data_IF_182328393913
#
_entry.id   IF_182328393913
#
_cell.length_a   1.000
_cell.length_b   1.000
_cell.length_c   1.000
_cell.angle_alpha   90.00
_cell.angle_beta   90.00
_cell.angle_gamma   90.00
#
_symmetry.space_group_name_H-M   'P 1'
#
loop_
_entity.id
_entity.type
_entity.pdbx_description
1 polymer ?
#
# COMPACT_ATOMS: atom_id res chain seq x y z
N UNK A 1 28.94 2.91 1.86
CA UNK A 1 28.43 3.73 1.40
C UNK A 1 28.56 4.75 0.82
N UNK A 2 28.91 6.11 1.26
CA UNK A 2 28.97 7.47 0.89
C UNK A 2 29.69 7.60 -0.26
N UNK A 3 30.15 6.66 -0.91
CA UNK A 3 31.13 6.55 -1.90
C UNK A 3 30.52 6.23 -3.15
N UNK A 4 29.70 4.98 -2.60
CA UNK A 4 29.17 3.73 -3.62
C UNK A 4 28.04 4.15 -4.76
N UNK A 5 27.11 4.48 -3.28
CA UNK A 5 25.80 4.48 -3.34
C UNK A 5 25.20 6.03 -4.70
N UNK A 6 25.86 6.97 -4.43
CA UNK A 6 25.42 8.00 -4.71
C UNK A 6 25.71 7.95 -6.28
N UNK A 7 26.45 6.87 -6.90
CA UNK A 7 27.07 6.38 -8.69
C UNK A 7 26.15 5.89 -9.37
N UNK A 8 24.70 5.53 -8.40
CA UNK A 8 23.77 4.82 -9.38
C UNK A 8 22.52 5.35 -8.62
N UNK A 9 22.36 6.42 -7.67
CA UNK A 9 21.23 6.61 -6.60
C UNK A 9 20.96 8.32 -6.59
N UNK A 10 20.34 8.92 -6.80
CA UNK A 10 19.59 10.39 -6.33
C UNK A 10 19.12 9.99 -4.70
N UNK A 11 20.07 10.06 -3.87
CA UNK A 11 19.37 10.36 -2.39
C UNK A 11 18.93 11.56 -2.10
N UNK A 12 17.24 11.19 -1.66
CA UNK A 12 16.54 12.17 -0.81
C UNK A 12 16.58 11.58 0.75
N UNK A 13 16.80 12.36 1.36
CA UNK A 13 16.28 12.17 3.21
C UNK A 13 15.20 12.99 3.26
N UNK A 14 14.35 12.40 3.74
CA UNK A 14 13.25 13.24 5.19
C UNK A 14 13.48 13.25 6.08
N UNK A 15 14.02 14.27 6.84
CA UNK A 15 13.80 13.51 8.48
C UNK A 15 13.03 14.57 9.04
N UNK A 16 12.29 13.81 10.39
CA UNK A 16 11.54 14.01 11.30
C UNK A 16 11.59 13.87 12.51
N UNK A 17 12.63 15.52 13.22
CA UNK A 17 13.24 15.34 14.76
C UNK A 17 12.13 14.96 15.67
N UNK A 18 12.03 15.10 16.68
CA UNK A 18 11.47 15.37 17.77
C UNK A 18 11.26 17.06 17.85
N UNK A 19 12.61 17.35 18.23
CA UNK A 19 12.16 18.93 17.80
C UNK A 19 12.24 19.55 16.71
N UNK A 20 11.21 19.99 16.51
CA UNK A 20 10.75 20.76 15.30
C UNK A 20 11.23 21.65 14.90
N UNK A 21 11.98 22.86 15.63
CA UNK A 21 12.47 24.25 15.60
C UNK A 21 13.98 23.47 14.90
N UNK A 22 14.00 22.65 14.62
CA UNK A 22 15.32 22.50 13.69
C UNK A 22 15.10 21.92 12.38
N UNK A 23 13.80 21.95 11.74
CA UNK A 23 13.57 21.87 10.35
C UNK A 23 12.23 23.53 9.95
N UNK A 24 12.48 23.63 8.85
CA UNK A 24 11.66 24.86 7.81
C UNK A 24 10.33 24.13 7.93
N UNK A 25 9.77 25.00 8.35
CA UNK A 25 7.96 24.95 7.89
C UNK A 25 8.18 23.47 6.12
N UNK A 26 8.82 24.13 5.23
CA UNK A 26 8.74 23.27 3.97
C UNK A 26 9.28 21.99 4.44
N UNK A 27 10.34 21.76 4.46
CA UNK A 27 10.36 20.47 5.44
C UNK A 27 9.11 19.37 6.22
N UNK A 28 8.79 19.97 6.93
CA UNK A 28 7.81 19.73 7.34
C UNK A 28 6.63 19.35 6.85
N UNK A 29 6.00 20.13 6.04
CA UNK A 29 5.21 19.68 4.88
C UNK A 29 5.59 19.06 4.13
N UNK A 30 6.83 18.86 3.54
CA UNK A 30 7.43 18.01 2.27
C UNK A 30 7.32 15.90 3.11
N UNK A 31 7.93 16.30 4.89
CA UNK A 31 7.74 14.99 4.86
C UNK A 31 6.09 14.73 5.34
N UNK A 32 5.33 15.31 5.91
CA UNK A 32 3.92 14.85 6.12
C UNK A 32 3.61 14.60 4.75
N UNK A 33 3.73 15.23 3.53
CA UNK A 33 3.34 14.73 2.32
C UNK A 33 3.39 13.46 1.87
N UNK A 34 4.71 13.25 2.09
CA UNK A 34 5.46 11.90 1.35
C UNK A 34 5.56 11.10 2.22
N UNK A 35 5.45 10.96 3.55
CA UNK A 35 4.84 10.06 5.00
C UNK A 35 3.57 9.78 4.32
N UNK A 36 2.97 10.34 4.23
CA UNK A 36 1.57 10.15 3.54
C UNK A 36 1.42 9.10 2.39
N UNK A 37 2.23 9.90 1.13
CA UNK A 37 1.80 9.31 0.24
C UNK A 37 2.46 7.92 0.18
N UNK A 38 3.73 7.72 0.74
CA UNK A 38 4.23 6.54 1.21
C UNK A 38 4.16 5.70 2.17
N UNK A 39 2.89 6.08 2.77
CA UNK A 39 2.26 5.10 3.67
C UNK A 39 3.50 4.76 4.68
N UNK A 40 4.23 5.36 5.09
CA UNK A 40 5.40 5.52 6.23
C UNK A 40 4.29 4.98 7.99
N UNK A 41 5.10 3.34 8.33
CA UNK A 41 4.99 3.02 9.49
C UNK A 41 5.54 2.96 10.35
N UNK A 42 7.25 3.74 10.32
CA UNK A 42 8.25 3.58 10.68
C UNK A 42 9.26 4.32 10.38
N UNK A 43 10.11 4.02 11.17
CA UNK A 43 11.55 4.59 10.65
C UNK A 43 12.71 4.52 11.68
N UNK A 44 14.09 4.37 10.72
CA UNK A 44 13.91 4.28 9.37
C UNK A 44 13.60 3.79 8.34
N UNK A 45 12.76 4.40 7.82
CA UNK A 45 11.84 3.75 6.42
C UNK A 45 12.81 4.19 5.00
N UNK A 46 13.50 3.24 4.21
CA UNK A 46 14.32 3.54 2.71
C UNK A 46 13.37 2.71 1.96
N UNK A 47 12.98 3.57 0.59
CA UNK A 47 12.26 3.19 -0.64
C UNK A 47 13.64 3.31 -1.67
N UNK A 48 13.45 2.36 -2.78
CA UNK A 48 14.11 2.59 -3.87
C UNK A 48 12.78 3.02 -4.80
N UNK A 49 12.57 4.26 -5.92
CA UNK A 49 11.87 4.41 -6.63
C UNK A 49 12.36 4.93 -8.03
N UNK A 50 11.83 4.83 -8.96
CA UNK A 50 11.95 5.23 -10.23
C UNK A 50 12.12 6.81 -10.50
N UNK A 51 12.41 7.27 -11.74
CA UNK A 51 12.77 8.46 -11.68
C UNK A 51 10.64 9.43 -11.86
N UNK A 52 9.97 8.41 -11.56
CA UNK A 52 8.81 9.03 -11.39
C UNK A 52 8.05 8.89 -10.00
N UNK A 53 9.03 8.51 -9.25
CA UNK A 53 8.75 8.20 -7.91
C UNK A 53 7.88 6.98 -7.40
N UNK A 54 7.87 6.00 -8.28
CA UNK A 54 7.21 4.40 -8.62
C UNK A 54 8.17 3.62 -7.39
N UNK A 55 8.00 3.36 -6.59
CA UNK A 55 8.72 2.49 -5.06
C UNK A 55 8.51 1.03 -5.68
N UNK A 56 9.88 0.17 -5.76
CA UNK A 56 9.86 -1.07 -6.46
C UNK A 56 10.71 -1.88 -5.44
N UNK A 57 11.01 -1.00 -4.12
CA UNK A 57 11.86 -1.91 -3.31
C UNK A 57 11.51 -0.84 -1.74
N UNK A 58 11.80 -1.96 -0.63
CA UNK A 58 11.61 -1.09 0.54
C UNK A 58 12.21 -1.63 1.54
N UNK A 59 12.78 -0.93 2.32
CA UNK A 59 13.12 -1.50 3.79
C UNK A 59 12.89 -0.87 5.04
N UNK A 60 12.21 -1.50 5.79
CA UNK A 60 11.61 -0.98 7.69
C UNK A 60 12.84 -1.17 8.60
N UNK A 61 13.72 -0.23 9.21
CA UNK A 61 15.04 -0.71 9.82
C UNK A 61 15.92 -0.89 9.62
N UNK A 62 16.99 -0.79 10.47
CA UNK A 62 17.87 -1.20 10.22
C UNK A 62 18.76 -2.44 11.22
N UNK A 63 18.98 -3.28 10.33
CA UNK A 63 19.43 -4.66 11.52
C UNK A 63 20.72 -4.83 11.38
N UNK A 64 21.43 -3.84 11.21
CA UNK A 64 23.11 -3.85 11.40
C UNK A 64 23.81 -4.26 10.43
N UNK A 65 23.30 -4.80 9.56
CA UNK A 65 24.46 -5.57 8.35
C UNK A 65 25.12 -4.53 7.95
N UNK A 66 26.67 -5.23 7.35
CA UNK A 66 27.40 -4.07 7.04
C UNK A 66 27.66 -3.63 6.03
N UNK A 67 28.17 -2.37 5.76
CA UNK A 67 27.58 -1.43 4.86
C UNK A 67 27.79 -1.91 3.12
N UNK A 68 28.90 -2.85 3.13
CA UNK A 68 29.10 -3.38 2.01
C UNK A 68 27.85 -4.20 1.53
N UNK A 69 27.62 -5.53 2.38
CA UNK A 69 26.45 -6.25 2.14
C UNK A 69 25.55 -5.51 1.80
N UNK A 70 24.96 -4.33 2.60
CA UNK A 70 23.72 -3.23 1.86
C UNK A 70 23.61 -2.47 0.84
N UNK A 71 25.28 -1.75 0.54
CA UNK A 71 25.92 -1.64 -0.56
C UNK A 71 24.81 -2.51 -2.21
N UNK A 72 25.45 -3.78 -1.22
CA UNK A 72 25.47 -4.96 -2.72
C UNK A 72 24.12 -5.14 -2.36
N UNK A 73 23.29 -5.25 -1.82
CA UNK A 73 22.14 -5.79 -2.07
C UNK A 73 20.86 -4.69 -2.48
N UNK A 74 21.14 -3.11 -2.40
CA UNK A 74 20.60 -1.82 -2.75
C UNK A 74 20.90 -1.91 -4.66
N UNK A 75 21.87 -2.22 -4.87
CA UNK A 75 22.49 -2.52 -6.17
C UNK A 75 22.02 -3.85 -6.67
N UNK A 76 21.80 -4.84 -6.42
CA UNK A 76 20.85 -6.06 -6.81
C UNK A 76 19.68 -5.56 -7.25
N UNK A 77 18.78 -4.70 -6.11
CA UNK A 77 17.23 -4.61 -6.57
C UNK A 77 17.08 -2.98 -8.23
N UNK A 78 18.13 -3.01 -8.63
CA UNK A 78 18.22 -2.24 -10.04
C UNK A 78 17.66 -3.08 -11.04
N UNK A 79 17.83 -4.85 -10.66
CA UNK A 79 17.16 -5.83 -11.64
C UNK A 79 15.75 -5.79 -11.60
N UNK A 80 14.91 -5.27 -10.92
CA UNK A 80 13.31 -4.83 -10.59
C UNK A 80 13.05 -3.65 -11.52
N UNK A 81 14.15 -2.11 -11.00
CA UNK A 81 13.78 -1.27 -11.49
C UNK A 81 13.94 -1.64 -13.60
N UNK A 82 14.83 -2.29 -13.90
CA UNK A 82 15.19 -3.05 -15.23
C UNK A 82 14.24 -3.03 -15.65
N UNK A 83 13.27 -4.17 -14.71
CA UNK A 83 12.31 -5.18 -15.78
C UNK A 83 11.11 -4.00 -15.33
N UNK A 84 10.66 -3.18 -14.67
CA UNK A 84 10.01 -2.15 -14.64
C UNK A 84 9.94 -0.93 -15.89
N UNK A 85 11.17 -0.37 -15.85
CA UNK A 85 11.88 0.37 -17.01
C UNK A 85 11.16 -0.03 -18.41
N UNK A 86 11.85 -1.74 -18.91
CA UNK A 86 10.93 -1.97 -19.63
C UNK A 86 9.58 -2.55 -19.88
N UNK A 87 8.96 -2.51 -19.03
CA UNK A 87 7.63 -2.81 -19.38
C UNK A 87 6.70 -1.73 -19.56
N UNK A 88 7.54 -0.55 -19.06
CA UNK A 88 7.02 1.00 -19.50
C UNK A 88 7.25 1.51 -20.71
N UNK A 89 8.68 0.70 -21.45
CA UNK A 89 9.42 0.79 -22.52
C UNK A 89 7.84 0.49 -23.53
N UNK A 90 8.06 -0.56 -23.40
CA UNK A 90 6.78 -1.29 -24.26
C UNK A 90 5.63 -0.48 -24.43
N UNK A 91 5.18 -0.02 -23.03
CA UNK A 91 3.60 0.47 -23.04
C UNK A 91 3.95 1.85 -23.99
N UNK A 92 4.84 2.78 -23.75
CA UNK A 92 5.45 3.80 -24.91
C UNK A 92 5.08 3.43 -26.56
N UNK A 93 5.29 2.21 -26.82
CA UNK A 93 5.17 1.76 -28.14
C UNK A 93 4.05 0.71 -28.31
N UNK A 94 3.16 0.88 -27.63
CA UNK A 94 1.82 0.10 -27.68
C UNK A 94 0.63 1.10 -27.89
N UNK A 95 -0.54 0.59 -27.98
CA UNK A 95 -2.31 1.55 -27.94
C UNK A 95 -2.97 0.96 -27.19
N UNK A 96 -4.14 0.99 -26.77
CA UNK A 96 -5.30 0.34 -26.84
C UNK A 96 -5.22 -0.31 -25.48
N UNK A 97 -5.61 -1.60 -25.28
CA UNK A 97 -5.41 -2.45 -23.92
C UNK A 97 -3.97 -3.17 -23.64
N UNK A 98 -3.65 -3.42 -25.16
CA UNK A 98 -1.94 -3.54 -24.77
C UNK A 98 -0.74 -2.79 -24.41
N UNK A 99 -1.26 -1.21 -24.49
CA UNK A 99 -0.64 -0.21 -23.58
C UNK A 99 -0.92 -0.48 -22.06
N UNK A 100 -2.07 -0.71 -22.33
CA UNK A 100 -2.68 -0.72 -20.43
C UNK A 100 -2.19 -2.25 -19.84
N UNK A 101 -1.95 -3.58 -20.61
CA UNK A 101 -1.75 -4.52 -20.37
C UNK A 101 0.17 -4.17 -19.70
N UNK A 102 0.85 -3.38 -20.55
CA UNK A 102 2.32 -2.99 -20.72
C UNK A 102 2.67 -2.57 -19.14
N UNK A 103 2.15 -1.39 -18.77
CA UNK A 103 1.66 -0.58 -17.92
C UNK A 103 1.35 -1.12 -16.64
N UNK A 104 0.35 -1.98 -16.41
CA UNK A 104 -0.07 -2.97 -15.53
C UNK A 104 1.31 -4.10 -14.93
N UNK A 105 1.69 -4.34 -15.79
CA UNK A 105 2.84 -4.72 -15.79
C UNK A 105 4.12 -4.50 -15.17
N UNK A 106 4.27 -3.39 -15.69
CA UNK A 106 4.85 -2.02 -14.79
C UNK A 106 4.53 -1.65 -13.24
N UNK A 107 3.41 -1.75 -13.31
CA UNK A 107 3.05 -1.23 -11.99
C UNK A 107 2.71 -2.23 -10.53
N UNK A 108 2.73 -3.91 -11.25
CA UNK A 108 2.85 -4.91 -10.60
C UNK A 108 4.01 -5.36 -9.98
N UNK A 109 5.36 -4.36 -9.99
CA UNK A 109 6.64 -4.38 -9.47
C UNK A 109 6.65 -3.46 -8.58
N UNK A 110 5.65 -2.71 -8.47
CA UNK A 110 5.10 -1.41 -7.35
C UNK A 110 4.61 -2.68 -6.03
N UNK A 111 5.46 -2.36 -4.75
CA UNK A 111 5.84 -2.96 -3.53
C UNK A 111 4.15 -3.58 -3.05
N UNK A 112 3.23 -2.65 -3.02
CA UNK A 112 2.10 -2.91 -2.58
C UNK A 112 0.74 -2.15 -3.51
N UNK A 113 -0.52 -2.41 -3.28
CA UNK A 113 -1.72 -2.20 -3.88
C UNK A 113 -1.50 -0.77 -3.50
N UNK A 114 -1.87 -0.26 -2.42
CA UNK A 114 -1.65 1.09 -1.90
C UNK A 114 -0.55 2.11 -2.29
N UNK A 115 0.40 1.73 -2.62
CA UNK A 115 1.66 1.94 -3.51
C UNK A 115 1.28 2.17 -4.82
N UNK A 116 0.44 1.18 -5.38
CA UNK A 116 0.35 1.21 -6.72
C UNK A 116 -0.61 2.47 -7.28
N UNK A 117 -1.56 2.72 -6.68
CA UNK A 117 -2.67 3.78 -6.01
C UNK A 117 -2.22 5.27 -6.01
N UNK A 118 -0.55 5.49 -5.41
CA UNK A 118 -0.38 6.81 -5.71
C UNK A 118 0.10 6.84 -7.44
N UNK A 119 0.36 5.79 -8.12
CA UNK A 119 0.59 6.24 -9.10
C UNK A 119 -0.75 6.38 -10.03
N UNK A 120 -1.22 7.55 -9.90
CA UNK A 120 -2.67 7.90 -10.32
C UNK A 120 -2.47 8.32 -12.01
N UNK A 121 -1.89 8.61 -12.60
CA UNK A 121 -1.69 9.22 -13.54
C UNK A 121 -0.97 8.16 -14.25
N UNK A 122 -0.76 6.70 -13.97
CA UNK A 122 -0.73 5.47 -15.13
C UNK A 122 -1.81 4.39 -14.51
N UNK A 123 -2.12 4.43 -13.39
CA UNK A 123 -3.88 3.77 -13.12
C UNK A 123 -4.54 4.18 -13.71
N UNK A 124 -5.45 5.79 -14.03
CA UNK A 124 -5.97 6.31 -14.52
C UNK A 124 -6.04 6.21 -16.22
N UNK A 125 -4.74 6.46 -16.60
CA UNK A 125 -4.18 5.56 -17.80
C UNK A 125 -4.65 4.30 -18.51
N UNK A 126 -4.25 3.50 -17.61
CA UNK A 126 -4.94 1.70 -17.77
C UNK A 126 -6.67 1.79 -18.17
N UNK A 127 -7.23 2.74 -16.98
CA UNK A 127 -8.72 2.76 -16.65
C UNK A 127 -9.11 3.23 -18.20
N UNK A 128 -8.77 3.85 -18.90
CA UNK A 128 -9.03 5.02 -20.12
C UNK A 128 -8.93 3.93 -21.17
N UNK A 129 -7.87 3.55 -20.94
CA UNK A 129 -7.12 2.51 -22.35
C UNK A 129 -8.07 1.09 -22.42
N UNK A 130 -8.62 0.64 -21.38
CA UNK A 130 -9.07 -0.89 -21.07
C UNK A 130 -10.32 -0.15 -20.48
N UNK A 131 -11.60 0.89 -21.15
CA UNK A 131 -12.42 1.16 -20.88
C UNK A 131 -13.75 0.33 -20.98
N UNK A 132 -13.83 -0.57 -21.78
CA UNK A 132 -14.91 -1.46 -22.52
C UNK A 132 -14.51 -2.72 -21.05
N UNK A 133 -13.36 -3.08 -20.35
CA UNK A 133 -12.79 -4.19 -19.49
C UNK A 133 -12.45 -5.17 -20.09
N UNK A 134 -12.25 -4.99 -21.51
CA UNK A 134 -11.64 -6.48 -22.38
C UNK A 134 -10.56 -6.87 -21.70
N UNK A 135 -9.32 -6.30 -20.97
CA UNK A 135 -8.55 -6.99 -20.51
C UNK A 135 -8.59 -7.16 -19.11
N UNK A 136 -9.78 -6.76 -18.60
CA UNK A 136 -10.19 -6.97 -16.85
C UNK A 136 -9.53 -5.49 -16.12
N UNK A 137 -8.68 -5.14 -16.60
CA UNK A 137 -7.63 -4.03 -15.74
C UNK A 137 -8.57 -2.98 -15.23
N UNK A 138 -9.43 -2.76 -16.07
CA UNK A 138 -10.67 -1.78 -15.13
C UNK A 138 -11.05 -1.92 -14.49
N UNK A 139 -11.41 -3.13 -14.42
CA UNK A 139 -12.60 -3.63 -13.23
C UNK A 139 -10.94 -4.17 -11.73
N UNK A 140 -10.12 -4.56 -11.96
CA UNK A 140 -8.78 -4.72 -11.10
C UNK A 140 -8.77 -3.73 -10.64
N UNK A 141 -8.27 -2.43 -11.39
CA UNK A 141 -8.14 -1.48 -10.25
C UNK A 141 -9.13 -0.43 -9.61
N UNK A 142 -10.18 -0.99 -10.41
CA UNK A 142 -11.59 0.08 -9.59
C UNK A 142 -12.02 -0.94 -8.12
N UNK A 143 -11.83 -2.20 -8.26
CA UNK A 143 -11.69 -3.21 -6.92
C UNK A 143 -10.56 -2.85 -6.07
N UNK A 144 -9.51 -2.39 -6.82
CA UNK A 144 -8.69 -2.07 -5.55
C UNK A 144 -8.44 -0.72 -4.95
N UNK A 145 -9.43 0.28 -5.60
CA UNK A 145 -9.68 1.67 -5.54
C UNK A 145 -10.75 1.65 -4.28
N UNK A 146 -12.01 0.52 -4.38
CA UNK A 146 -12.84 0.45 -3.72
C UNK A 146 -12.77 -0.34 -2.33
N UNK A 147 -11.58 -1.35 -2.31
CA UNK A 147 -11.09 -2.11 -1.13
C UNK A 147 -10.24 -0.48 -0.36
N UNK A 148 -9.25 0.08 -0.79
CA UNK A 148 -8.24 0.51 -0.31
C UNK A 148 -9.47 1.88 0.70
N UNK A 149 -10.46 2.58 -0.03
CA UNK A 149 -11.29 3.53 0.11
C UNK A 149 -12.21 2.33 1.44
N UNK A 150 -12.81 1.37 1.21
CA UNK A 150 -13.19 0.38 2.63
C UNK A 150 -12.15 0.44 3.72
N UNK A 151 -10.70 0.24 3.44
CA UNK A 151 -9.63 0.12 4.67
C UNK A 151 -9.57 1.28 5.17
N UNK A 152 -9.48 2.46 4.88
CA UNK A 152 -9.33 3.69 5.42
C UNK A 152 -10.66 4.32 5.90
N UNK A 153 -11.55 3.56 5.42
CA UNK A 153 -12.92 4.08 6.42
C UNK A 153 -13.35 3.53 7.61
N UNK A 154 -12.62 2.17 7.38
CA UNK A 154 -12.83 1.34 8.45
C UNK A 154 -11.71 1.52 9.50
N UNK A 155 -10.39 2.10 9.20
CA UNK A 155 -9.67 2.34 10.01
C UNK A 155 -10.24 3.61 11.09
N UNK A 156 -10.91 4.56 10.24
CA UNK A 156 -11.70 5.90 11.03
C UNK A 156 -13.22 5.40 12.05
N UNK A 157 -13.31 4.08 11.55
CA UNK A 157 -14.57 3.48 12.64
C UNK A 157 -13.82 3.21 13.75
N UNK A 158 -12.72 2.47 13.67
CA UNK A 158 -11.83 2.05 14.61
C UNK A 158 -11.01 3.20 15.57
N UNK A 159 -10.66 3.75 15.20
CA UNK A 159 -9.62 5.03 15.55
C UNK A 159 -10.74 6.06 16.36
N UNK A 160 -12.15 5.63 16.06
CA UNK A 160 -13.19 6.71 16.85
C UNK A 160 -13.36 6.86 18.06
N UNK A 161 -13.48 7.74 18.16
CA UNK A 161 -13.99 8.35 20.50
C UNK A 161 -15.24 7.29 20.67
N UNK A 162 -16.13 6.77 19.61
CA UNK A 162 -17.12 5.73 20.01
C UNK A 162 -16.65 4.45 20.75
N UNK A 163 -17.19 4.49 21.92
CA UNK A 163 -16.72 3.90 23.28
C UNK A 163 -18.45 2.82 23.47
N UNK A 164 -19.33 2.88 22.26
CA UNK A 164 -20.37 1.82 22.26
C UNK A 164 -19.94 0.55 21.38
N UNK A 165 -19.71 -0.80 22.11
CA UNK A 165 -19.69 -1.27 20.82
C UNK A 165 -20.84 -1.66 19.99
N UNK A 166 -21.98 -1.73 20.37
CA UNK A 166 -23.36 -1.80 19.17
C UNK A 166 -22.93 -1.04 18.08
N UNK A 167 -22.71 0.85 18.93
CA UNK A 167 -23.07 1.17 17.61
C UNK A 167 -21.46 1.48 17.19
N UNK A 168 -20.40 1.00 17.41
CA UNK A 168 -19.25 0.45 16.39
C UNK A 168 -19.58 -0.63 15.48
N UNK A 169 -19.86 -1.71 15.83
CA UNK A 169 -20.09 -2.81 14.88
C UNK A 169 -21.57 -2.24 14.30
N UNK A 170 -22.30 -1.72 14.38
CA UNK A 170 -23.64 -1.11 13.75
C UNK A 170 -22.69 -0.13 11.99
N UNK A 171 -21.92 0.30 12.75
CA UNK A 171 -21.04 1.61 11.73
C UNK A 171 -20.24 0.24 10.79
N UNK A 172 -19.29 -0.57 11.25
CA UNK A 172 -18.78 -1.70 10.43
C UNK A 172 -19.81 -2.96 9.54
N UNK A 173 -20.64 -2.59 9.69
CA UNK A 173 -21.90 -3.60 8.95
C UNK A 173 -22.37 -2.73 8.05
N UNK A 174 -22.63 -1.42 7.95
CA UNK A 174 -22.98 -0.45 7.05
C UNK A 174 -22.18 -0.40 6.22
N UNK A 175 -20.76 0.11 6.48
CA UNK A 175 -20.11 0.35 5.85
C UNK A 175 -19.15 -1.29 4.95
N UNK A 176 -19.74 -2.28 5.12
CA UNK A 176 -19.28 -3.41 4.53
C UNK A 176 -20.70 -3.51 3.61
N UNK A 177 -22.04 -3.00 4.24
CA UNK A 177 -23.36 -3.22 2.85
C UNK A 177 -23.10 -2.00 2.15
N UNK A 178 -22.55 -0.62 2.33
CA UNK A 178 -22.50 0.02 1.53
C UNK A 178 -21.33 0.25 0.11
N UNK A 179 -20.03 -0.76 0.84
CA UNK A 179 -18.88 -0.24 -0.35
C UNK A 179 -18.77 -2.37 -0.67
N UNK A 180 -19.35 -3.20 -0.50
CA UNK A 180 -19.51 -4.12 -1.20
C UNK A 180 -17.97 -4.59 -1.32
N UNK A 181 -17.18 -4.66 -0.57
CA UNK A 181 -15.73 -5.11 -0.52
C UNK A 181 -15.31 -6.36 -0.72
N UNK A 182 -13.85 -7.20 -1.44
CA UNK A 182 -13.79 -8.11 -1.77
C UNK A 182 -13.49 -9.21 -0.33
N UNK A 183 -13.88 -10.46 -0.31
CA UNK A 183 -13.91 -10.77 0.60
C UNK A 183 -12.14 -11.00 1.88
N UNK A 184 -11.11 -10.34 1.15
CA UNK A 184 -10.02 -9.90 1.85
C UNK A 184 -10.55 -9.21 2.89
N UNK A 185 -10.72 -8.14 2.16
CA UNK A 185 -10.94 -6.34 2.70
C UNK A 185 -12.27 -7.00 3.81
N UNK A 186 -13.26 -7.61 3.96
CA UNK A 186 -14.39 -7.56 4.51
C UNK A 186 -13.93 -9.04 5.76
N UNK A 187 -12.58 -9.64 5.49
CA UNK A 187 -12.51 -10.31 6.68
C UNK A 187 -11.70 -9.40 7.48
N UNK A 188 -11.01 -8.05 7.20
CA UNK A 188 -10.14 -7.74 8.20
C UNK A 188 -11.20 -6.82 9.18
N UNK A 189 -12.36 -6.35 8.59
CA UNK A 189 -13.33 -5.89 9.31
C UNK A 189 -14.19 -7.00 10.16
N UNK A 190 -14.42 -8.29 9.96
CA UNK A 190 -15.22 -9.05 10.46
C UNK A 190 -14.21 -9.45 11.84
N UNK A 191 -12.71 -9.87 11.38
CA UNK A 191 -11.86 -9.82 12.44
C UNK A 191 -11.84 -8.71 13.67
N UNK A 192 -11.90 -7.44 13.59
CA UNK A 192 -12.36 -6.20 14.38
C UNK A 192 -13.08 -6.81 15.20
N UNK A 193 -14.28 -6.69 14.53
CA UNK A 193 -15.61 -7.51 14.87
C UNK A 193 -15.47 -8.67 16.31
N UNK A 194 -14.45 -9.46 16.00
CA UNK A 194 -14.37 -10.25 16.84
C UNK A 194 -13.53 -9.63 18.14
N UNK A 195 -12.39 -8.80 17.53
CA UNK A 195 -11.48 -8.07 18.86
C UNK A 195 -12.03 -7.56 19.50
N UNK A 196 -13.38 -7.25 19.54
CA UNK A 196 -14.52 -5.99 20.23
C UNK A 196 -14.94 -6.65 21.22
N UNK A 197 -15.28 -8.10 21.54
CA UNK A 197 -15.79 -8.86 22.23
C UNK A 197 -14.62 -9.68 23.22
N UNK A 198 -13.12 -9.51 22.64
CA UNK A 198 -12.18 -10.99 22.90
C UNK A 198 -12.23 -11.01 24.40
N UNK A 199 -12.50 -9.64 25.05
CA UNK A 199 -12.24 -9.45 26.42
C UNK A 199 -13.33 -10.03 27.10
N UNK A 200 -14.40 -9.61 26.92
CA UNK A 200 -15.82 -9.78 27.38
C UNK A 200 -16.84 -11.07 27.62
N UNK A 201 -16.51 -11.31 25.98
CA UNK A 201 -17.32 -12.30 25.28
C UNK A 201 -16.51 -13.40 24.30
N UNK A 202 -15.73 -14.23 25.07
CA UNK A 202 -14.83 -15.10 24.31
C UNK A 202 -15.51 -16.30 22.93
N UNK A 203 -16.72 -16.95 23.40
CA UNK A 203 -17.38 -17.35 22.76
C UNK A 203 -18.16 -16.23 21.34
N UNK A 204 -18.71 -15.19 21.80
CA UNK A 204 -18.92 -14.13 20.45
C UNK A 204 -17.88 -13.85 19.57
N UNK A 205 -16.64 -13.87 20.41
CA UNK A 205 -15.30 -13.64 19.57
C UNK A 205 -15.35 -14.37 18.67
N UNK A 206 -14.94 -15.43 19.09
CA UNK A 206 -14.75 -17.01 18.68
C UNK A 206 -15.64 -17.04 17.39
N UNK A 207 -16.93 -16.97 17.27
CA UNK A 207 -17.92 -16.89 15.92
C UNK A 207 -17.49 -15.89 14.81
N UNK A 208 -17.26 -14.80 15.14
CA UNK A 208 -16.71 -13.71 14.28
C UNK A 208 -15.16 -13.99 13.97
N UNK A 209 -14.22 -15.06 14.68
CA UNK A 209 -12.86 -14.93 14.02
C UNK A 209 -13.02 -16.06 12.97
N UNK A 210 -13.86 -17.08 13.37
CA UNK A 210 -14.21 -18.37 12.54
C UNK A 210 -14.89 -17.46 10.99
N UNK A 211 -15.92 -16.56 11.14
CA UNK A 211 -16.52 -16.04 10.17
C UNK A 211 -15.45 -15.23 9.35
N UNK A 212 -14.37 -14.78 9.83
CA UNK A 212 -13.25 -14.19 9.08
C UNK A 212 -12.37 -14.96 8.33
N UNK A 213 -11.69 -16.10 8.71
CA UNK A 213 -11.15 -17.28 8.67
C UNK A 213 -11.69 -18.10 7.32
N UNK A 214 -13.12 -18.14 7.42
CA UNK A 214 -13.41 -18.41 6.24
C UNK A 214 -13.67 -17.89 5.07
N UNK A 215 -13.31 -16.41 4.96
CA UNK A 215 -13.83 -15.27 3.93
C UNK A 215 -12.96 -15.48 2.77
N UNK A 216 -11.68 -15.81 3.90
CA UNK A 216 -10.31 -15.27 2.71
C UNK A 216 -8.99 -16.31 3.60
N UNK A 217 -9.24 -17.80 3.51
CA UNK A 217 -8.39 -18.97 4.53
C UNK A 217 -7.14 -18.87 3.97
N UNK A 218 -6.66 -18.50 3.14
CA UNK A 218 -5.32 -18.23 2.62
C UNK A 218 -4.69 -17.09 3.05
N UNK A 219 -5.45 -15.99 3.23
CA UNK A 219 -4.78 -14.65 3.25
C UNK A 219 -3.86 -15.08 5.40
N UNK A 220 -3.06 -13.70 5.13
CA UNK A 220 -1.98 -13.56 6.24
C UNK A 220 -3.27 -13.48 7.80
N UNK A 221 -3.93 -13.04 7.63
CA UNK A 221 -4.97 -13.03 8.59
C UNK A 221 -5.41 -14.28 9.08
N UNK A 222 -5.90 -14.95 7.92
CA UNK A 222 -6.26 -16.36 8.60
C UNK A 222 -5.14 -17.48 9.37
N UNK A 223 -4.06 -16.81 9.14
CA UNK A 223 -3.30 -17.58 9.92
C UNK A 223 -2.87 -17.46 11.14
#
# INVERSE_FOLDING_TARGET
>A
FKKEIPKGFVLLKLDNPSDKSKQTPEEIEQYKTLSKKYAIQGVPTIFLADAKGRPYWQTVGYMGEPADKYVANLKDQLKILAKMDAAFEKAENASGSEKAQHIDNGLSLVLSDQLVLTCNNDVSEIIKLDAKNKAGLKGKYEILKNNLNFKVELTKIIQSDETDPKAVLAAIDNLINEKDPTNEAKQEAIFYKGSIYFRDDKPKAKIYFLEAQKLAPESETAK
#
